data_IF_725138709402
#
_entry.id   IF_725138709402
#
_cell.length_a   1.000
_cell.length_b   1.000
_cell.length_c   1.000
_cell.angle_alpha   90.00
_cell.angle_beta   90.00
_cell.angle_gamma   90.00
#
_symmetry.space_group_name_H-M   'P 1'
#
loop_
_entity.id
_entity.type
_entity.pdbx_description
1 polymer ?
#
# COMPACT_ATOMS: atom_id res chain seq x y z
N UNK A 1 32.05 34.21 71.00
CA UNK A 1 32.07 34.06 71.92
C UNK A 1 30.69 34.16 72.03
N UNK A 2 29.88 33.41 73.18
CA UNK A 2 28.33 33.04 73.18
C UNK A 2 27.20 33.26 72.29
N UNK A 3 26.32 32.34 72.74
CA UNK A 3 25.39 32.49 72.44
C UNK A 3 24.12 33.22 72.56
N UNK A 4 23.21 33.26 72.35
CA UNK A 4 21.31 33.37 73.18
C UNK A 4 21.12 34.45 72.94
N UNK A 5 20.15 34.78 72.07
CA UNK A 5 18.38 34.17 72.43
C UNK A 5 17.22 34.68 70.88
N UNK A 6 16.14 34.27 71.15
CA UNK A 6 15.45 33.99 71.86
C UNK A 6 13.61 33.46 70.97
N UNK A 7 12.97 32.24 70.88
CA UNK A 7 12.02 32.39 70.61
C UNK A 7 10.80 32.95 69.83
N UNK A 8 10.30 31.99 68.98
CA UNK A 8 9.28 31.91 68.43
C UNK A 8 7.94 33.05 68.68
N UNK A 9 6.93 33.78 67.65
CA UNK A 9 6.15 34.45 67.93
C UNK A 9 5.44 35.40 67.41
N UNK A 10 4.84 34.85 66.24
CA UNK A 10 3.41 35.55 65.57
C UNK A 10 3.89 37.39 64.94
N UNK A 11 3.07 37.56 63.93
CA UNK A 11 1.63 38.08 63.52
C UNK A 11 2.34 38.68 62.47
N UNK A 12 1.03 37.96 61.44
CA UNK A 12 0.14 38.94 60.23
C UNK A 12 0.79 40.22 59.57
N UNK A 13 0.40 40.31 58.40
CA UNK A 13 -0.45 41.22 57.93
C UNK A 13 -0.01 41.40 56.32
N UNK A 14 -1.40 41.22 55.64
CA UNK A 14 -1.35 41.56 53.94
C UNK A 14 -1.11 42.79 53.36
N UNK A 15 -0.57 43.16 52.34
CA UNK A 15 -1.31 43.61 51.23
C UNK A 15 -1.10 43.72 49.60
N UNK A 16 -2.49 43.72 49.46
CA UNK A 16 -2.58 43.15 48.02
C UNK A 16 -2.98 44.43 46.59
N UNK A 17 -2.24 44.03 46.06
CA UNK A 17 -2.24 45.19 44.53
C UNK A 17 -1.65 46.54 44.83
N UNK A 18 -0.86 46.58 43.42
CA UNK A 18 -1.31 47.39 42.40
C UNK A 18 0.26 47.55 41.70
N UNK A 19 0.15 47.63 40.39
CA UNK A 19 0.71 47.73 39.23
C UNK A 19 2.07 48.66 39.44
N UNK A 20 3.50 48.53 38.56
CA UNK A 20 3.86 48.99 37.37
C UNK A 20 5.33 48.94 37.13
N UNK A 21 5.44 48.66 35.96
CA UNK A 21 7.10 49.10 34.93
C UNK A 21 7.95 47.85 35.81
N UNK A 22 8.76 47.20 34.40
CA UNK A 22 8.83 47.26 33.44
C UNK A 22 10.32 46.19 32.79
N UNK A 23 10.08 45.58 31.24
CA UNK A 23 10.35 44.78 30.90
C UNK A 23 12.22 44.57 30.98
N UNK A 24 12.61 42.98 30.35
CA UNK A 24 13.48 42.41 28.88
C UNK A 24 14.64 42.40 29.82
N UNK A 25 15.14 41.24 29.88
CA UNK A 25 16.50 40.68 29.58
C UNK A 25 15.93 38.54 28.90
N UNK A 26 16.04 39.14 28.10
CA UNK A 26 16.83 38.14 26.76
C UNK A 26 17.00 36.98 27.22
N UNK A 27 16.38 36.35 26.59
CA UNK A 27 16.75 34.83 26.12
C UNK A 27 16.61 34.70 24.81
N UNK A 28 17.38 34.79 23.77
CA UNK A 28 17.32 34.74 22.33
C UNK A 28 17.69 33.70 21.68
N UNK A 29 18.29 32.41 22.67
CA UNK A 29 18.53 31.25 22.74
C UNK A 29 17.59 30.08 22.16
N UNK A 30 16.31 30.55 22.59
CA UNK A 30 15.13 29.19 22.81
C UNK A 30 14.61 29.00 21.51
N UNK A 31 14.56 29.78 20.41
CA UNK A 31 14.05 29.70 19.32
C UNK A 31 14.74 29.46 18.12
N UNK A 32 15.24 28.25 17.85
CA UNK A 32 15.53 27.08 16.53
C UNK A 32 15.14 28.38 15.31
N UNK A 33 15.60 29.28 14.47
CA UNK A 33 15.15 29.67 13.26
C UNK A 33 14.29 28.55 12.67
N UNK A 34 12.71 28.89 12.23
CA UNK A 34 12.30 27.67 11.61
C UNK A 34 13.28 27.28 10.34
N UNK A 35 14.50 26.99 10.26
CA UNK A 35 15.28 26.41 9.17
C UNK A 35 14.10 25.84 7.73
N UNK A 36 13.98 26.33 7.00
CA UNK A 36 12.60 26.03 5.43
C UNK A 36 13.56 24.57 5.47
N UNK A 37 12.71 23.77 5.84
CA UNK A 37 13.25 22.38 5.47
C UNK A 37 12.64 22.32 4.23
N UNK A 38 14.12 21.93 3.48
CA UNK A 38 14.29 22.61 1.82
C UNK A 38 14.15 20.35 1.07
N UNK A 39 12.99 20.21 1.93
CA UNK A 39 12.42 18.70 1.68
C UNK A 39 11.54 18.97 0.09
N UNK A 40 12.15 18.50 -0.90
CA UNK A 40 11.48 18.36 -2.12
C UNK A 40 9.53 18.20 -2.08
N UNK A 41 8.84 19.05 -2.80
CA UNK A 41 7.66 18.81 -2.42
C UNK A 41 7.36 17.51 -3.62
N UNK A 42 7.14 16.29 -2.90
CA UNK A 42 6.70 15.02 -3.94
C UNK A 42 5.61 15.16 -4.57
N UNK A 43 5.71 15.62 -5.51
CA UNK A 43 4.50 15.39 -6.53
C UNK A 43 3.66 14.01 -6.87
N UNK A 44 2.55 14.38 -6.25
CA UNK A 44 2.10 12.77 -5.96
C UNK A 44 1.63 12.57 -7.63
N UNK A 45 2.76 11.73 -8.45
CA UNK A 45 1.96 11.26 -10.10
C UNK A 45 1.12 10.22 -9.60
N UNK A 46 -0.07 10.18 -10.08
CA UNK A 46 -1.05 9.46 -9.92
C UNK A 46 -0.34 8.25 -10.26
N UNK A 47 -0.18 7.00 -9.47
CA UNK A 47 0.03 5.66 -10.07
C UNK A 47 -1.32 5.19 -10.77
N UNK A 48 -1.13 5.46 -12.21
CA UNK A 48 -1.60 4.73 -13.55
C UNK A 48 -1.28 3.75 -13.25
N UNK A 49 -2.24 2.63 -12.54
CA UNK A 49 -2.00 1.14 -12.68
C UNK A 49 -1.71 0.71 -13.73
N UNK A 50 -0.59 -0.25 -14.06
CA UNK A 50 -0.42 -0.82 -15.28
C UNK A 50 -1.69 -1.75 -15.89
N UNK A 51 -2.09 -1.22 -17.01
CA UNK A 51 -3.51 -2.45 -17.62
C UNK A 51 -3.44 -3.41 -17.39
N UNK A 52 -4.84 -3.61 -16.88
CA UNK A 52 -4.78 -5.19 -15.92
C UNK A 52 -4.18 -6.10 -17.38
N UNK A 53 -3.53 -7.21 -16.89
CA UNK A 53 -2.92 -8.25 -17.23
C UNK A 53 -4.27 -8.97 -18.35
N UNK A 54 -3.50 -9.15 -19.46
CA UNK A 54 -5.44 -9.53 -20.81
C UNK A 54 -5.46 -10.56 -19.93
N UNK A 55 -6.52 -10.59 -19.30
CA UNK A 55 -7.27 -12.31 -18.81
C UNK A 55 -7.76 -12.66 -19.97
N UNK A 56 -7.91 -14.53 -20.06
CA UNK A 56 -8.22 -15.33 -20.39
C UNK A 56 -9.96 -15.28 -21.13
N UNK A 57 -9.72 -14.49 -21.92
CA UNK A 57 -11.28 -14.80 -22.91
C UNK A 57 -11.93 -15.56 -23.46
N UNK A 58 -12.93 -16.59 -22.87
CA UNK A 58 -13.55 -17.66 -23.40
C UNK A 58 -14.00 -16.91 -25.28
N UNK A 59 -13.75 -18.22 -25.59
CA UNK A 59 -13.59 -17.90 -27.03
C UNK A 59 -15.42 -18.20 -27.43
N UNK A 60 -15.96 -17.48 -28.04
CA UNK A 60 -17.44 -17.97 -28.42
C UNK A 60 -17.48 -19.30 -29.48
N UNK A 61 -18.76 -20.09 -29.21
CA UNK A 61 -18.83 -20.86 -30.20
C UNK A 61 -17.78 -21.88 -30.18
N UNK A 62 -16.94 -22.25 -29.02
CA UNK A 62 -15.55 -22.89 -28.52
C UNK A 62 -15.77 -23.20 -27.31
N UNK A 63 -16.39 -24.63 -26.67
CA UNK A 63 -16.35 -25.00 -25.38
C UNK A 63 -15.02 -25.39 -25.03
N UNK A 64 -13.98 -25.18 -25.37
CA UNK A 64 -12.98 -25.81 -24.64
C UNK A 64 -11.81 -24.60 -24.72
N UNK A 65 -12.05 -23.61 -26.16
CA UNK A 65 -11.32 -22.84 -26.41
C UNK A 65 -11.27 -21.22 -25.78
N UNK A 66 -9.87 -21.35 -25.55
CA UNK A 66 -9.56 -19.23 -24.81
C UNK A 66 -9.05 -18.81 -25.35
N UNK A 67 -8.86 -17.22 -25.19
CA UNK A 67 -7.90 -16.41 -25.81
C UNK A 67 -7.14 -15.75 -24.36
N UNK A 68 -5.32 -16.00 -24.58
CA UNK A 68 -4.98 -16.06 -23.90
C UNK A 68 -3.49 -15.35 -24.43
N UNK A 69 -3.63 -14.00 -24.02
CA UNK A 69 -2.20 -12.96 -24.69
C UNK A 69 -2.55 -13.07 -25.97
N UNK A 70 -3.62 -12.68 -26.91
CA UNK A 70 -3.82 -12.58 -28.29
C UNK A 70 -3.41 -14.28 -29.19
N UNK A 71 -3.22 -15.12 -28.53
CA UNK A 71 -3.37 -16.73 -28.61
C UNK A 71 -4.44 -17.48 -28.09
N UNK A 72 -4.54 -18.65 -28.68
CA UNK A 72 -5.78 -19.98 -28.49
C UNK A 72 -5.56 -20.84 -28.02
N UNK A 73 -5.58 -21.09 -26.34
CA UNK A 73 -5.24 -22.55 -25.81
C UNK A 73 -6.71 -23.25 -25.74
N UNK A 74 -6.26 -23.99 -25.63
CA UNK A 74 -7.42 -25.58 -25.03
C UNK A 74 -7.33 -25.47 -23.36
N UNK A 75 -8.29 -25.76 -22.78
CA UNK A 75 -8.30 -26.29 -21.49
C UNK A 75 -9.51 -27.61 -21.61
N UNK A 76 -8.63 -28.54 -21.52
CA UNK A 76 -9.59 -29.87 -21.29
C UNK A 76 -9.47 -30.85 -19.94
N UNK A 77 -10.34 -31.20 -19.28
CA UNK A 77 -10.44 -31.59 -18.28
C UNK A 77 -10.16 -33.33 -18.63
N UNK A 78 -9.61 -33.97 -18.14
CA UNK A 78 -9.41 -35.39 -18.51
C UNK A 78 -9.03 -36.21 -16.89
N UNK A 79 -9.97 -36.82 -16.64
CA UNK A 79 -10.39 -37.60 -15.60
C UNK A 79 -10.26 -36.99 -14.24
N UNK A 80 -9.27 -36.27 -13.43
CA UNK A 80 -9.00 -35.36 -12.41
C UNK A 80 -8.29 -34.21 -12.71
N UNK A 81 -7.83 -33.50 -14.41
CA UNK A 81 -6.31 -33.44 -14.54
C UNK A 81 -7.08 -32.74 -15.62
N UNK A 82 -6.10 -31.04 -15.16
CA UNK A 82 -6.50 -30.04 -16.22
C UNK A 82 -5.68 -30.59 -17.17
N UNK A 83 -5.38 -30.98 -18.65
CA UNK A 83 -4.31 -30.97 -19.45
C UNK A 83 -4.87 -29.34 -20.20
N UNK A 84 -3.43 -28.35 -20.63
CA UNK A 84 -3.51 -27.36 -21.37
C UNK A 84 -2.78 -27.68 -22.67
N UNK A 85 -3.18 -27.02 -23.75
CA UNK A 85 -2.73 -26.99 -24.78
C UNK A 85 -1.12 -26.28 -25.07
N UNK A 86 -0.81 -26.25 -26.09
CA UNK A 86 0.24 -25.09 -26.44
C UNK A 86 -0.64 -24.11 -27.05
N UNK A 87 0.02 -22.79 -27.08
CA UNK A 87 -0.71 -21.88 -27.66
C UNK A 87 -0.76 -21.55 -29.38
N UNK A 88 -1.78 -21.68 -29.79
CA UNK A 88 -2.09 -21.42 -30.83
C UNK A 88 -2.27 -19.92 -31.99
N UNK A 89 -2.13 -19.62 -33.13
CA UNK A 89 -2.64 -18.38 -33.51
C UNK A 89 -4.29 -19.05 -34.38
N UNK A 90 -4.22 -19.50 -34.76
CA UNK A 90 -6.17 -20.29 -35.01
C UNK A 90 -6.95 -20.78 -33.87
N UNK A 91 -8.15 -20.67 -33.98
CA UNK A 91 -9.05 -20.97 -32.89
C UNK A 91 -9.26 -22.80 -33.04
N UNK A 92 -9.41 -23.06 -34.45
CA UNK A 92 -9.90 -24.50 -34.85
C UNK A 92 -8.76 -25.46 -34.15
N UNK A 93 -7.30 -25.13 -34.52
CA UNK A 93 -6.06 -25.50 -34.32
C UNK A 93 -6.21 -25.88 -32.62
N UNK A 94 -6.47 -25.29 -31.54
CA UNK A 94 -7.12 -25.29 -30.30
C UNK A 94 -8.17 -26.40 -30.08
N UNK A 95 -9.04 -26.63 -30.67
CA UNK A 95 -10.16 -27.12 -31.02
C UNK A 95 -10.04 -28.53 -31.10
N UNK A 96 -9.13 -28.60 -32.48
CA UNK A 96 -8.73 -29.90 -32.40
C UNK A 96 -7.62 -30.83 -31.75
N UNK A 97 -7.12 -30.10 -30.69
CA UNK A 97 -5.93 -30.45 -30.09
C UNK A 97 -6.76 -31.24 -28.79
N UNK A 98 -7.78 -30.47 -28.68
CA UNK A 98 -9.22 -30.68 -27.37
C UNK A 98 -9.28 -32.22 -27.77
N UNK A 99 -10.30 -31.92 -29.06
CA UNK A 99 -10.48 -33.14 -29.68
C UNK A 99 -9.63 -34.34 -29.42
N UNK A 100 -8.53 -34.22 -30.12
CA UNK A 100 -7.42 -35.52 -30.14
C UNK A 100 -7.11 -35.64 -28.46
N UNK A 101 -6.89 -34.68 -27.27
CA UNK A 101 -6.39 -35.02 -26.04
C UNK A 101 -7.59 -35.96 -25.70
N UNK A 102 -8.97 -35.80 -25.74
CA UNK A 102 -10.03 -36.70 -25.87
C UNK A 102 -10.13 -37.87 -25.65
N UNK A 103 -10.03 -37.79 -27.41
CA UNK A 103 -9.59 -39.60 -27.98
C UNK A 103 -8.79 -40.44 -27.33
N UNK A 104 -7.72 -39.59 -26.75
CA UNK A 104 -6.30 -40.42 -25.91
C UNK A 104 -6.43 -40.83 -24.61
N UNK A 105 -7.83 -40.67 -24.39
CA UNK A 105 -8.46 -40.52 -22.79
C UNK A 105 -9.41 -42.17 -23.14
N UNK A 106 -9.74 -42.05 -24.35
CA UNK A 106 -10.85 -43.35 -24.47
C UNK A 106 -9.85 -44.32 -24.53
N UNK A 107 -8.71 -44.28 -24.99
CA UNK A 107 -7.79 -45.40 -25.40
C UNK A 107 -6.95 -45.90 -23.93
N UNK A 108 -7.00 -45.31 -23.31
CA UNK A 108 -5.90 -45.26 -21.99
C UNK A 108 -7.02 -46.64 -21.48
N UNK A 109 -8.45 -46.91 -21.28
CA UNK A 109 -8.94 -48.02 -20.54
C UNK A 109 -9.10 -49.42 -21.38
#
# INVERSE_FOLDING_TARGET
MWHVGRDAGRAISYHRNLLIFEFALVNPLLMKPLRQQNRPVISYQPRVEPAPPEHANKMDGFRDVWLLRGKYVAFVLIGERFRRSPAFNVPESAQRWAAQVRQEEEVED
#
